data_IF_426002516623
#
_entry.id   IF_426002516623
#
_cell.length_a   1.000
_cell.length_b   1.000
_cell.length_c   1.000
_cell.angle_alpha   90.00
_cell.angle_beta   90.00
_cell.angle_gamma   90.00
#
_symmetry.space_group_name_H-M   'P 1'
#
loop_
_entity.id
_entity.type
_entity.pdbx_description
1 polymer ?
#
# COMPACT_ATOMS: atom_id res chain seq x y z
N UNK A 1 -13.10 -0.20 20.67
CA UNK A 1 -12.30 -0.61 19.80
C UNK A 1 -12.14 -2.30 19.70
N UNK A 2 -12.95 -3.34 20.29
CA UNK A 2 -12.81 -4.38 20.12
C UNK A 2 -13.49 -4.64 18.91
N UNK A 3 -14.83 -3.65 18.09
CA UNK A 3 -14.79 -4.29 16.69
C UNK A 3 -14.07 -4.38 15.76
N UNK A 4 -12.67 -3.58 15.98
CA UNK A 4 -11.84 -2.98 14.55
C UNK A 4 -11.65 -4.21 14.17
N UNK A 5 -11.05 -5.51 15.01
CA UNK A 5 -10.36 -6.68 14.18
C UNK A 5 -11.19 -7.62 13.42
N UNK A 6 -13.15 -7.21 13.59
CA UNK A 6 -13.35 -8.86 13.51
C UNK A 6 -13.94 -7.85 11.90
N UNK A 7 -13.67 -8.92 11.00
CA UNK A 7 -14.11 -8.96 9.62
C UNK A 7 -15.28 -8.67 9.27
N UNK A 8 -15.59 -8.28 8.04
CA UNK A 8 -17.34 -8.13 7.42
C UNK A 8 -17.29 -9.97 6.73
N UNK A 9 -18.53 -9.86 6.24
CA UNK A 9 -19.00 -10.79 5.53
C UNK A 9 -18.20 -10.71 4.11
N UNK A 10 -17.97 -11.58 3.46
CA UNK A 10 -17.26 -11.16 1.72
C UNK A 10 -15.99 -10.84 2.04
N UNK A 11 -15.38 -10.01 3.02
CA UNK A 11 -14.27 -9.61 2.96
C UNK A 11 -12.79 -10.77 3.14
N UNK A 12 -11.95 -10.84 1.87
CA UNK A 12 -10.62 -11.72 1.83
C UNK A 12 -9.69 -11.65 3.18
N UNK A 13 -9.55 -12.55 3.40
CA UNK A 13 -8.22 -12.62 4.75
C UNK A 13 -7.81 -14.07 4.75
N UNK A 14 -7.04 -14.37 5.11
CA UNK A 14 -5.98 -15.43 5.17
C UNK A 14 -6.70 -16.26 6.04
N UNK A 15 -7.03 -17.75 6.07
CA UNK A 15 -8.20 -18.52 7.08
C UNK A 15 -7.34 -19.53 8.07
N UNK A 16 -5.72 -19.04 7.87
CA UNK A 16 -4.77 -19.69 9.03
C UNK A 16 -5.15 -18.90 10.23
N UNK A 17 -4.54 -17.68 9.94
CA UNK A 17 -4.67 -16.37 10.90
C UNK A 17 -5.80 -15.97 11.21
N UNK A 18 -6.92 -16.07 10.31
CA UNK A 18 -7.72 -15.26 11.13
C UNK A 18 -7.54 -13.50 9.93
N UNK A 19 -6.50 -12.56 9.78
CA UNK A 19 -6.16 -11.62 9.53
C UNK A 19 -6.04 -11.46 8.30
N UNK A 20 -6.01 -10.33 7.38
CA UNK A 20 -5.55 -10.00 6.11
C UNK A 20 -4.29 -10.60 5.58
N UNK A 21 -3.12 -10.84 6.49
CA UNK A 21 -1.70 -11.35 6.46
C UNK A 21 -1.60 -12.52 7.12
N UNK A 22 -1.26 -13.55 6.65
CA UNK A 22 -0.44 -14.56 6.64
C UNK A 22 0.79 -14.75 8.29
N UNK A 23 0.78 -15.61 8.85
CA UNK A 23 2.28 -15.38 9.64
C UNK A 23 2.78 -14.98 9.12
N UNK A 24 3.49 -14.27 10.07
CA UNK A 24 4.97 -13.06 9.24
C UNK A 24 6.10 -14.27 9.21
N UNK A 25 6.81 -14.15 8.22
CA UNK A 25 8.14 -15.30 7.51
C UNK A 25 8.58 -14.69 8.91
N UNK A 26 9.78 -15.78 9.37
CA UNK A 26 11.08 -15.44 10.25
C UNK A 26 12.06 -15.07 9.79
N UNK A 27 11.96 -14.43 8.26
CA UNK A 27 13.05 -13.99 7.13
C UNK A 27 12.99 -12.56 7.88
N UNK A 28 11.51 -11.93 8.04
CA UNK A 28 11.76 -10.49 8.34
C UNK A 28 12.33 -9.66 9.53
N UNK A 29 12.30 -11.26 10.17
CA UNK A 29 12.86 -10.88 11.74
C UNK A 29 11.95 -9.68 12.80
N UNK A 30 12.69 -8.73 13.42
CA UNK A 30 12.25 -7.68 13.82
C UNK A 30 11.15 -6.58 12.68
N UNK A 31 11.53 -6.66 11.22
CA UNK A 31 11.40 -5.73 10.51
C UNK A 31 9.63 -5.25 10.64
N UNK A 32 9.51 -3.85 10.42
CA UNK A 32 8.22 -3.08 10.60
C UNK A 32 7.61 -3.86 9.29
N UNK A 33 6.24 -3.56 9.52
CA UNK A 33 5.49 -3.18 8.27
C UNK A 33 4.96 -2.28 7.65
N UNK A 34 5.39 -2.04 6.62
CA UNK A 34 5.15 -0.80 5.38
C UNK A 34 3.97 -1.21 4.49
N UNK A 35 2.66 -0.50 4.63
CA UNK A 35 1.36 -0.74 3.94
C UNK A 35 1.92 0.32 2.88
N UNK A 36 1.47 0.72 1.61
CA UNK A 36 1.59 1.23 0.76
C UNK A 36 0.27 1.05 -0.57
N UNK A 37 -0.29 2.19 -0.40
CA UNK A 37 -1.44 2.68 -1.75
C UNK A 37 -0.91 2.57 -2.79
N UNK A 38 -1.54 1.92 -3.78
CA UNK A 38 -0.77 1.91 -5.13
C UNK A 38 -1.55 2.89 -6.04
N UNK A 39 -2.68 3.44 -6.50
CA UNK A 39 -2.87 4.44 -7.71
C UNK A 39 -3.06 5.52 -6.70
N UNK A 40 -2.21 6.89 -7.52
CA UNK A 40 -1.96 7.90 -7.20
C UNK A 40 -0.89 7.79 -6.34
N UNK A 41 -0.69 6.86 -5.80
CA UNK A 41 0.39 6.91 -4.89
C UNK A 41 2.01 6.38 -5.28
N UNK A 42 2.02 4.93 -5.88
CA UNK A 42 3.15 5.12 -6.66
C UNK A 42 3.38 5.10 -8.45
N UNK A 43 1.75 4.79 -8.50
CA UNK A 43 1.93 4.82 -9.66
C UNK A 43 0.22 5.56 -10.67
N UNK A 44 0.10 6.37 -11.75
CA UNK A 44 -1.18 6.92 -12.17
C UNK A 44 -1.48 6.17 -13.31
N UNK A 45 -2.30 5.80 -13.66
CA UNK A 45 -3.67 5.39 -14.56
C UNK A 45 -4.75 5.45 -14.94
N UNK A 46 -4.84 4.93 -16.49
CA UNK A 46 -5.68 6.03 -17.17
C UNK A 46 -6.01 4.85 -18.35
N UNK A 47 -7.67 5.07 -18.90
CA UNK A 47 -8.29 4.42 -19.33
C UNK A 47 -7.91 4.76 -21.24
N UNK A 48 -7.59 6.01 -21.23
CA UNK A 48 -7.18 7.15 -21.94
C UNK A 48 -5.79 6.63 -22.56
N UNK A 49 -5.32 6.41 -23.79
CA UNK A 49 -3.87 6.25 -24.68
C UNK A 49 -2.94 7.72 -23.68
N UNK A 50 -2.04 6.82 -23.18
CA UNK A 50 -1.10 8.14 -22.59
C UNK A 50 0.33 7.49 -23.85
N UNK A 51 0.95 8.32 -24.39
CA UNK A 51 1.85 8.13 -25.16
C UNK A 51 3.35 7.63 -24.40
N UNK A 52 3.57 8.35 -23.00
CA UNK A 52 4.58 8.46 -21.80
C UNK A 52 4.24 6.91 -21.48
N UNK A 53 3.40 5.95 -21.33
CA UNK A 53 2.88 5.33 -20.58
C UNK A 53 4.20 4.22 -20.20
N UNK A 54 4.87 3.86 -18.83
CA UNK A 54 5.80 2.97 -18.49
C UNK A 54 5.25 1.13 -18.97
N UNK A 55 3.55 1.14 -18.64
CA UNK A 55 3.32 -0.26 -18.55
C UNK A 55 1.43 -0.12 -19.32
N UNK A 56 1.21 -0.75 -20.38
CA UNK A 56 -0.49 -1.26 -20.23
C UNK A 56 -0.41 -2.52 -20.07
N UNK A 57 -1.59 -2.55 -19.37
CA UNK A 57 -2.06 -3.65 -18.69
C UNK A 57 -3.86 -4.04 -19.15
N UNK A 58 -3.95 -5.29 -20.21
CA UNK A 58 -5.33 -5.67 -20.33
C UNK A 58 -6.12 -5.81 -19.21
N UNK A 59 -7.19 -5.20 -19.23
CA UNK A 59 -8.16 -6.16 -18.30
C UNK A 59 -9.41 -6.54 -19.18
N UNK A 60 -10.24 -7.52 -18.36
CA UNK A 60 -11.57 -7.58 -19.43
C UNK A 60 -12.28 -7.37 -18.44
N UNK A 61 -13.31 -6.41 -18.70
CA UNK A 61 -14.43 -5.66 -18.50
C UNK A 61 -15.63 -6.34 -19.04
N UNK A 62 -16.45 -6.65 -18.65
CA UNK A 62 -17.79 -7.44 -19.25
C UNK A 62 -17.96 -7.82 -20.66
N UNK A 63 -16.21 -8.95 -20.55
CA UNK A 63 -15.97 -10.30 -21.88
C UNK A 63 -15.60 -9.08 -23.21
N UNK A 64 -15.02 -7.76 -22.41
CA UNK A 64 -14.35 -6.79 -23.42
C UNK A 64 -13.07 -6.29 -22.79
N UNK A 65 -11.81 -6.34 -23.76
CA UNK A 65 -10.49 -6.30 -23.17
C UNK A 65 -10.33 -5.04 -23.02
N UNK A 66 -10.16 -4.28 -21.85
CA UNK A 66 -10.03 -2.74 -21.97
C UNK A 66 -8.37 -2.54 -21.86
N UNK A 67 -7.70 -1.54 -21.97
CA UNK A 67 -6.33 -1.62 -21.91
C UNK A 67 -6.05 -0.21 -20.70
N UNK A 68 -5.34 -0.54 -20.21
CA UNK A 68 -5.06 0.92 -19.10
C UNK A 68 -3.42 0.83 -18.72
N UNK A 69 -3.44 2.28 -19.28
CA UNK A 69 -2.26 2.96 -19.30
C UNK A 69 -1.28 3.06 -18.02
N UNK A 70 -0.24 2.85 -17.82
CA UNK A 70 -0.01 3.12 -16.27
C UNK A 70 1.32 4.51 -16.47
N UNK A 71 1.64 5.27 -15.65
CA UNK A 71 3.00 5.81 -15.36
C UNK A 71 3.11 5.64 -14.08
N UNK A 72 4.73 5.77 -13.77
CA UNK A 72 5.52 5.40 -12.93
C UNK A 72 5.26 6.92 -12.37
N UNK A 73 5.18 6.54 -10.87
CA UNK A 73 5.41 7.88 -10.08
C UNK A 73 7.11 7.75 -10.34
N UNK A 74 8.06 9.32 -10.54
CA UNK A 74 8.97 9.73 -9.86
C UNK A 74 9.65 9.28 -8.78
N UNK A 75 11.00 8.47 -8.48
CA UNK A 75 11.71 7.78 -7.75
C UNK A 75 10.65 6.32 -7.37
N UNK A 76 9.70 5.89 -7.93
CA UNK A 76 9.09 4.58 -7.26
C UNK A 76 10.27 3.75 -7.38
N UNK A 77 11.11 3.46 -8.36
CA UNK A 77 11.87 1.92 -7.94
C UNK A 77 12.57 2.11 -7.02
N UNK A 78 13.51 3.16 -7.21
CA UNK A 78 14.31 3.29 -5.66
C UNK A 78 13.55 3.78 -4.46
N UNK A 79 12.85 4.59 -4.04
CA UNK A 79 11.95 3.69 -3.40
C UNK A 79 11.43 2.33 -2.64
N UNK A 80 10.74 1.53 -3.65
CA UNK A 80 10.72 0.12 -3.50
C UNK A 80 11.79 -0.79 -2.74
N UNK A 81 12.99 -0.35 -3.88
CA UNK A 81 14.07 -1.08 -3.66
C UNK A 81 14.63 -1.10 -1.67
N UNK A 82 14.47 0.06 -1.60
CA UNK A 82 14.80 0.28 0.12
C UNK A 82 14.00 0.05 0.90
N UNK A 83 12.69 0.76 0.48
CA UNK A 83 11.76 -0.28 1.28
C UNK A 83 11.57 -1.82 1.21
N UNK A 84 11.60 -2.34 0.26
CA UNK A 84 11.86 -3.74 0.91
C UNK A 84 13.22 -4.70 0.97
N UNK A 85 14.16 -3.72 1.79
CA UNK A 85 15.16 -4.17 2.27
C UNK A 85 14.92 -3.51 3.89
N UNK A 86 14.06 -2.45 4.19
CA UNK A 86 13.86 -2.13 5.61
C UNK A 86 12.60 -2.96 6.12
N UNK A 87 11.76 -2.58 5.34
CA UNK A 87 10.59 -3.38 6.30
C UNK A 87 9.93 -4.64 5.49
N UNK A 88 8.57 -5.10 6.00
CA UNK A 88 7.77 -6.16 5.15
C UNK A 88 6.79 -5.58 4.66
N UNK A 89 7.31 -5.52 3.28
CA UNK A 89 6.15 -4.15 2.50
C UNK A 89 4.52 -4.80 1.68
N UNK A 90 3.87 -4.34 1.87
CA UNK A 90 2.12 -4.62 1.27
C UNK A 90 1.85 -3.99 0.55
N UNK A 91 1.89 -3.74 -0.94
CA UNK A 91 0.97 -2.88 -1.35
C UNK A 91 -0.82 -3.19 -0.74
N UNK A 92 -1.34 -2.16 -0.48
CA UNK A 92 -2.80 -2.80 -0.16
C UNK A 92 -3.30 -1.63 -1.14
N UNK A 93 -4.21 -1.76 -1.76
CA UNK A 93 -4.95 -0.99 -3.10
C UNK A 93 -6.40 -1.22 -2.79
N UNK A 94 -6.87 -0.14 -3.28
CA UNK A 94 -8.73 -0.25 -3.16
C UNK A 94 -9.49 -0.52 -4.75
N UNK A 95 -8.23 -0.90 -5.84
CA UNK A 95 -8.54 -1.60 -6.91
C UNK A 95 -8.87 -3.25 -6.75
N UNK A 96 -9.27 -3.30 -7.86
CA UNK A 96 -9.56 -5.01 -8.34
C UNK A 96 -7.98 -5.68 -8.37
N UNK A 97 -8.23 -7.32 -8.26
CA UNK A 97 -6.99 -7.72 -8.30
C UNK A 97 -6.27 -7.90 -9.88
N UNK A 98 -7.68 -7.73 -10.72
CA UNK A 98 -7.28 -8.13 -12.29
C UNK A 98 -6.36 -6.84 -13.08
N UNK A 99 -6.51 -5.89 -12.02
CA UNK A 99 -5.80 -4.62 -12.54
C UNK A 99 -4.28 -4.66 -11.70
N UNK A 100 -4.54 -5.09 -10.33
CA UNK A 100 -3.56 -4.63 -9.49
C UNK A 100 -2.75 -5.67 -9.95
N UNK A 101 -2.28 -7.11 -9.50
CA UNK A 101 -1.99 -7.70 -9.91
C UNK A 101 -0.98 -8.08 -11.44
N UNK A 102 -1.47 -8.34 -12.08
CA UNK A 102 -0.34 -7.84 -13.15
C UNK A 102 0.36 -6.33 -13.37
N UNK A 103 -0.19 -5.24 -12.76
CA UNK A 103 0.84 -4.07 -12.65
C UNK A 103 1.70 -4.09 -11.88
N UNK A 104 1.52 -4.90 -10.75
CA UNK A 104 2.35 -5.12 -9.63
C UNK A 104 4.30 -6.31 -10.07
N UNK A 105 3.44 -7.11 -11.02
CA UNK A 105 4.31 -7.99 -11.54
C UNK A 105 5.24 -7.26 -13.08
N UNK A 106 4.40 -6.13 -12.94
CA UNK A 106 5.37 -5.61 -13.85
C UNK A 106 5.64 -4.00 -12.98
N UNK A 107 5.81 -3.46 -12.28
CA UNK A 107 6.38 -2.73 -11.40
C UNK A 107 7.62 -2.78 -10.36
N UNK A 108 6.99 -4.07 -9.62
CA UNK A 108 7.96 -4.80 -8.70
C UNK A 108 9.19 -5.24 -9.30
N UNK A 109 10.05 -4.69 -9.43
CA UNK A 109 11.14 -4.82 -10.38
C UNK A 109 12.25 -5.56 -9.45
N UNK A 110 12.27 -4.84 -8.54
CA UNK A 110 13.42 -5.28 -7.36
C UNK A 110 12.81 -6.34 -6.50
N UNK A 111 11.67 -6.89 -6.81
CA UNK A 111 10.92 -8.13 -5.71
C UNK A 111 10.94 -7.34 -4.10
N UNK A 112 10.64 -6.05 -4.13
CA UNK A 112 10.40 -5.67 -2.99
C UNK A 112 8.68 -5.60 -2.43
N UNK A 113 8.25 -5.56 -3.04
CA UNK A 113 6.84 -5.71 -2.53
C UNK A 113 6.82 -7.54 -1.97
N UNK A 114 6.23 -7.67 -0.78
CA UNK A 114 6.07 -8.85 0.09
C UNK A 114 4.88 -9.92 0.29
N UNK A 115 3.98 -8.69 0.11
CA UNK A 115 2.28 -9.26 0.17
C UNK A 115 1.65 -7.92 -0.66
N UNK A 116 0.24 -8.36 -1.46
CA UNK A 116 -0.50 -7.88 -2.17
C UNK A 116 -1.66 -7.58 -1.42
N UNK A 117 -2.44 -6.91 -1.21
CA UNK A 117 -3.79 -6.60 -0.84
C UNK A 117 -4.79 -5.72 -1.90
N UNK A 118 -5.64 -6.53 -2.14
CA UNK A 118 -6.52 -5.95 -2.99
C UNK A 118 -7.67 -5.04 -2.64
N UNK A 119 -9.07 -4.44 -3.41
CA UNK A 119 -10.26 -4.45 -3.23
C UNK A 119 -11.27 -4.69 -1.90
N UNK A 120 -11.07 -6.82 -2.32
CA UNK A 120 -11.90 -7.08 -1.57
C UNK A 120 -11.31 -7.47 0.25
N UNK A 121 -10.06 -7.26 0.44
CA UNK A 121 -9.50 -7.17 1.94
C UNK A 121 -10.21 -5.71 2.06
N UNK A 122 -10.50 -4.57 1.79
CA UNK A 122 -10.84 -3.43 2.26
C UNK A 122 -11.77 -3.79 3.12
N UNK A 123 -12.14 -2.79 4.21
CA UNK A 123 -13.54 -2.70 5.29
C UNK A 123 -14.24 -1.33 4.22
N UNK A 124 -15.43 -2.33 4.09
CA UNK A 124 -16.20 -1.11 3.47
C UNK A 124 -16.94 -0.76 4.37
N UNK A 125 -16.98 0.90 5.03
CA UNK A 125 -17.62 2.00 6.05
C UNK A 125 -18.32 2.94 5.22
N UNK A 126 -19.60 2.64 5.14
CA UNK A 126 -20.14 3.96 4.68
C UNK A 126 -19.85 4.54 2.83
N UNK A 127 -19.82 3.54 2.26
CA UNK A 127 -19.43 3.59 0.70
C UNK A 127 -17.85 3.77 0.69
N UNK A 128 -16.87 3.96 1.57
CA UNK A 128 -15.69 3.58 1.36
C UNK A 128 -14.48 2.51 1.85
N UNK A 129 -13.74 2.21 1.00
CA UNK A 129 -12.67 1.19 1.09
C UNK A 129 -11.61 1.79 2.14
N UNK A 130 -12.22 1.09 3.45
CA UNK A 130 -10.88 1.66 4.52
C UNK A 130 -9.83 0.35 4.45
N UNK A 131 -9.14 0.90 4.69
CA UNK A 131 -7.55 -0.33 5.22
C UNK A 131 -7.26 -0.07 6.37
N UNK A 132 -8.31 -1.27 6.98
CA UNK A 132 -8.08 -1.33 8.10
C UNK A 132 -7.00 -2.09 9.01
N UNK A 133 -6.18 -1.08 9.44
CA UNK A 133 -4.33 -1.72 10.10
C UNK A 133 -4.93 -2.83 10.84
N UNK A 134 -6.01 -3.24 12.20
CA UNK A 134 -6.19 -3.73 12.94
C UNK A 134 -6.31 -5.35 12.46
N UNK A 135 -6.87 -5.21 10.99
CA UNK A 135 -7.19 -6.64 10.48
C UNK A 135 -5.98 -7.10 9.65
N UNK A 136 -4.42 -6.29 10.20
CA UNK A 136 -3.35 -6.68 8.82
C UNK A 136 -2.84 -8.04 9.91
N UNK A 137 -2.72 -8.36 10.58
CA UNK A 137 -2.31 -9.18 11.57
C UNK A 137 -0.69 -9.07 12.29
N UNK A 138 -0.69 -7.63 12.29
CA UNK A 138 0.81 -7.09 12.34
C UNK A 138 0.62 -6.08 13.89
N UNK A 139 1.52 -5.91 14.10
CA UNK A 139 1.92 -5.04 15.70
C UNK A 139 1.07 -3.41 15.42
N UNK A 140 0.26 -3.01 15.66
CA UNK A 140 0.27 -1.98 15.02
C UNK A 140 0.95 -0.83 15.31
N UNK A 141 1.89 -1.08 16.84
CA UNK A 141 3.09 0.07 16.86
C UNK A 141 4.03 -0.69 15.62
N UNK A 142 4.31 -1.52 15.26
CA UNK A 142 5.05 -1.30 14.04
C UNK A 142 4.36 -1.37 12.84
N UNK A 143 3.13 -0.98 12.58
CA UNK A 143 3.06 -0.65 10.95
C UNK A 143 2.56 0.91 10.40
N UNK A 144 2.71 1.43 9.58
CA UNK A 144 2.55 2.28 8.83
C UNK A 144 2.06 2.22 7.59
N UNK A 145 1.05 3.04 7.18
CA UNK A 145 0.67 3.36 5.77
C UNK A 145 0.76 4.20 5.30
N UNK A 146 1.31 4.49 4.03
CA UNK A 146 1.12 6.07 3.45
C UNK A 146 0.53 5.61 1.92
N UNK A 147 -0.26 6.18 2.29
CA UNK A 147 -2.02 6.53 1.21
C UNK A 147 -2.62 8.12 0.64
N UNK A 148 -2.50 8.64 -0.32
CA UNK A 148 -2.97 9.50 -1.08
C UNK A 148 -4.52 9.99 -0.55
N UNK A 149 -5.43 8.93 0.07
CA UNK A 149 -6.89 9.20 0.59
C UNK A 149 -6.94 9.04 1.91
N UNK A 150 -7.19 10.18 2.53
CA UNK A 150 -7.33 10.10 4.03
C UNK A 150 -8.50 8.68 4.79
N UNK A 151 -9.57 8.91 3.75
CA UNK A 151 -10.53 8.19 3.93
C UNK A 151 -9.97 6.28 4.31
N UNK A 152 -8.82 6.16 3.66
CA UNK A 152 -8.33 4.90 3.45
C UNK A 152 -7.82 4.48 4.91
N UNK A 153 -7.28 5.47 5.69
CA UNK A 153 -6.57 4.87 7.53
C UNK A 153 -7.67 5.72 8.27
N UNK A 154 -8.91 6.50 7.78
CA UNK A 154 -9.61 7.18 9.02
C UNK A 154 -9.82 6.07 10.23
N UNK A 155 -9.83 5.03 10.61
CA UNK A 155 -9.40 4.36 11.84
C UNK A 155 -8.20 3.77 12.49
N UNK A 156 -7.04 4.38 11.47
CA UNK A 156 -5.68 5.03 12.19
C UNK A 156 -4.97 6.15 11.88
N UNK A 157 -5.48 7.30 12.24
CA UNK A 157 -5.07 8.39 11.28
C UNK A 157 -3.55 8.41 11.58
N UNK A 158 -3.09 8.05 13.49
CA UNK A 158 -1.94 8.03 13.47
C UNK A 158 -0.84 7.25 13.64
N UNK A 159 -0.79 6.45 12.28
CA UNK A 159 -0.42 5.29 11.73
C UNK A 159 -0.11 6.08 10.24
N UNK A 160 -0.69 7.00 10.03
CA UNK A 160 -0.30 7.23 8.33
C UNK A 160 0.72 8.44 7.67
N UNK A 161 1.56 7.67 7.03
CA UNK A 161 2.11 9.49 6.45
C UNK A 161 1.10 9.50 4.97
N UNK A 162 0.49 11.05 5.29
CA UNK A 162 -0.34 11.07 3.97
C UNK A 162 0.98 11.71 2.91
N UNK A 163 0.46 11.51 1.92
CA UNK A 163 1.15 11.78 0.33
C UNK A 163 0.14 12.51 -0.64
N UNK A 164 0.33 13.49 -0.95
CA UNK A 164 0.11 14.21 -2.20
C UNK A 164 -0.35 13.11 -3.34
N UNK A 165 -1.76 13.20 -3.84
CA UNK A 165 -2.02 12.71 -5.07
C UNK A 165 -1.26 13.06 -6.27
N UNK A 166 -0.72 11.49 -7.07
CA UNK A 166 0.48 11.95 -8.24
C UNK A 166 -0.32 11.54 -9.28
N UNK A 167 -0.49 12.28 -10.40
CA UNK A 167 -1.43 12.21 -11.93
C UNK A 167 -0.13 12.18 -12.77
N UNK A 168 0.79 13.17 -13.01
CA UNK A 168 2.02 13.37 -14.00
C UNK A 168 2.69 14.47 -13.84
N UNK A 169 3.11 14.60 -12.75
CA UNK A 169 4.35 15.96 -12.63
C UNK A 169 5.80 14.97 -12.32
N UNK A 170 6.12 15.47 -13.45
CA UNK A 170 7.66 14.43 -13.61
C UNK A 170 8.39 15.18 -12.43
N UNK A 171 8.50 16.79 -11.72
CA UNK A 171 9.18 17.44 -11.19
C UNK A 171 8.92 17.14 -9.54
N UNK A 172 8.29 15.44 -9.11
CA UNK A 172 7.41 15.24 -7.90
C UNK A 172 8.70 14.29 -7.63
N UNK A 173 9.04 14.61 -6.29
CA UNK A 173 10.03 13.98 -5.23
C UNK A 173 9.61 13.46 -3.74
N UNK A 174 8.27 13.40 -3.85
CA UNK A 174 7.56 13.44 -2.55
C UNK A 174 8.43 11.50 -2.40
N UNK A 175 8.33 10.80 -2.77
CA UNK A 175 8.26 9.24 -2.59
C UNK A 175 10.31 9.60 -2.25
N UNK A 176 10.87 9.88 -2.79
CA UNK A 176 12.45 10.20 -2.47
C UNK A 176 12.89 10.72 -1.29
N UNK A 177 11.64 12.27 -1.30
CA UNK A 177 11.91 12.44 0.08
C UNK A 177 11.51 11.80 1.30
N UNK A 178 10.97 10.81 1.32
CA UNK A 178 10.29 10.10 2.28
C UNK A 178 11.57 9.33 2.95
N UNK A 179 12.81 9.02 2.02
CA UNK A 179 13.60 7.47 2.44
C UNK A 179 14.03 8.40 3.77
N UNK A 180 14.50 9.24 3.98
CA UNK A 180 15.63 9.74 4.93
C UNK A 180 14.20 8.87 6.46
N UNK A 181 13.26 9.77 6.15
CA UNK A 181 11.80 9.94 7.30
C UNK A 181 12.25 7.84 7.38
N UNK A 182 11.21 7.43 6.51
CA UNK A 182 11.40 5.83 6.46
C UNK A 182 12.45 5.28 7.34
N UNK A 183 13.78 5.51 6.95
CA UNK A 183 15.11 5.03 7.19
C UNK A 183 14.61 5.12 8.47
N UNK A 184 14.72 5.87 8.98
CA UNK A 184 14.57 6.36 11.01
C UNK A 184 13.72 5.94 11.58
N UNK A 185 12.73 5.77 11.03
CA UNK A 185 11.52 4.95 11.34
C UNK A 185 11.69 3.47 11.15
N UNK A 186 12.42 2.67 10.48
CA UNK A 186 12.64 1.71 10.78
C UNK A 186 13.43 1.03 11.75
N UNK A 187 14.25 1.86 12.46
CA UNK A 187 15.06 1.36 13.26
C UNK A 187 15.10 0.74 14.56
N UNK A 188 15.44 -0.24 15.33
CA UNK A 188 14.45 -0.69 16.54
C UNK A 188 14.46 0.20 17.87
N UNK A 189 14.98 1.83 17.75
CA UNK A 189 14.99 2.41 19.15
C UNK A 189 13.89 2.94 18.83
N UNK A 190 13.02 2.61 17.44
CA UNK A 190 11.51 3.39 17.48
C UNK A 190 10.18 2.07 17.90
N UNK A 191 10.31 2.30 19.04
CA UNK A 191 9.37 1.35 19.92
C UNK A 191 8.07 1.10 19.09
N UNK A 192 7.33 2.79 18.91
CA UNK A 192 6.01 2.50 18.36
C UNK A 192 6.16 3.94 17.65
N UNK A 193 5.64 3.42 15.92
CA UNK A 193 5.62 4.18 15.09
C UNK A 193 4.08 5.10 14.97
N UNK A 194 3.57 4.79 15.86
CA UNK A 194 2.11 5.67 16.21
C UNK A 194 2.42 6.85 17.10
N UNK A 195 3.23 6.75 18.37
CA UNK A 195 3.54 8.28 19.19
C UNK A 195 4.43 9.09 18.20
N UNK A 196 5.31 8.45 17.50
CA UNK A 196 6.18 9.43 16.23
C UNK A 196 5.61 10.12 15.51
N UNK A 197 4.45 9.74 14.39
CA UNK A 197 3.87 10.06 13.58
C UNK A 197 2.55 10.57 14.06
N UNK A 198 2.23 10.65 15.40
CA UNK A 198 1.34 11.79 15.96
C UNK A 198 1.40 12.66 16.39
N UNK A 199 3.02 12.92 16.68
CA UNK A 199 3.79 14.24 17.39
C UNK A 199 4.19 14.88 15.65
N UNK A 200 4.42 14.32 14.37
CA UNK A 200 5.08 14.82 13.36
C UNK A 200 3.20 15.30 12.82
N UNK A 201 2.66 15.27 13.18
CA UNK A 201 1.10 16.14 12.03
C UNK A 201 0.61 17.28 13.55
#
# INVERSE_FOLDING_TARGET
>A
LEGLTKLQDGQAFNPETGYLLGKKDKNFGNKKCLILDLDETLVHSSFKYLRNADFVIPVEIDNQIHHVYVVKRPGVDEFLQKMGKLYEVVVFTASVLKYGDPLLDKLDIYNSVHHRLFRDSCYNYQGNFIKNLSQIGRPLEDTIIIDNSPASYIFHPDHSIPISSWFSDLHDNELLDLIPFLEDLAKPIVDDVGLVLDISL
#
